data_IF_135867004311
#
_entry.id   IF_135867004311
#
_cell.length_a   1.000
_cell.length_b   1.000
_cell.length_c   1.000
_cell.angle_alpha   90.00
_cell.angle_beta   90.00
_cell.angle_gamma   90.00
#
_symmetry.space_group_name_H-M   'P 1'
#
loop_
_entity.id
_entity.type
_entity.pdbx_description
1 polymer ?
#
# COMPACT_ATOMS: atom_id res chain seq x y z
N UNK A 1 -23.30 3.78 -43.04
CA UNK A 1 -23.60 5.07 -42.56
C UNK A 1 -22.56 5.86 -41.95
N UNK A 2 -22.22 6.77 -42.63
CA UNK A 2 -21.25 7.50 -41.76
C UNK A 2 -21.05 8.13 -40.77
N UNK A 3 -20.23 8.29 -40.07
CA UNK A 3 -19.80 8.38 -38.80
C UNK A 3 -19.44 10.06 -38.32
N UNK A 4 -20.33 10.84 -38.03
CA UNK A 4 -19.37 12.16 -38.06
C UNK A 4 -18.72 12.28 -36.49
N UNK A 5 -17.10 12.64 -36.80
CA UNK A 5 -16.21 12.72 -35.92
C UNK A 5 -16.43 14.26 -35.11
N UNK A 6 -16.70 15.12 -35.81
CA UNK A 6 -16.05 16.36 -35.26
C UNK A 6 -16.79 17.18 -34.24
N UNK A 7 -17.60 16.85 -33.71
CA UNK A 7 -18.42 16.84 -32.06
C UNK A 7 -17.47 16.32 -31.44
N UNK A 8 -17.03 15.17 -31.51
CA UNK A 8 -16.15 14.07 -30.34
C UNK A 8 -15.03 15.25 -29.81
N UNK A 9 -15.04 14.81 -28.22
CA UNK A 9 -13.60 14.88 -27.78
C UNK A 9 -12.69 13.89 -27.73
N UNK A 10 -11.39 14.39 -27.06
CA UNK A 10 -10.15 13.75 -27.31
C UNK A 10 -10.57 11.99 -26.87
N UNK A 11 -11.16 12.00 -25.82
CA UNK A 11 -11.86 10.70 -24.60
C UNK A 11 -12.39 10.04 -26.06
N UNK A 12 -14.01 10.28 -26.41
CA UNK A 12 -14.55 9.71 -27.66
C UNK A 12 -13.79 9.58 -28.75
N UNK A 13 -12.71 10.12 -29.37
CA UNK A 13 -12.20 10.05 -30.47
C UNK A 13 -11.39 8.57 -30.16
N UNK A 14 -10.83 8.78 -29.19
CA UNK A 14 -9.59 7.50 -28.80
C UNK A 14 -10.61 6.48 -28.19
N UNK A 15 -11.35 6.39 -27.81
CA UNK A 15 -12.86 5.12 -27.51
C UNK A 15 -12.79 4.53 -28.93
N UNK A 16 -13.33 5.73 -30.06
CA UNK A 16 -14.06 5.26 -31.29
C UNK A 16 -12.51 4.19 -32.12
N UNK A 17 -11.65 4.96 -31.85
CA UNK A 17 -10.12 4.37 -32.50
C UNK A 17 -9.73 3.09 -32.15
N UNK A 18 -9.86 2.27 -30.54
CA UNK A 18 -10.25 1.45 -29.75
C UNK A 18 -11.25 0.61 -30.21
N UNK A 19 -12.22 0.63 -30.67
CA UNK A 19 -13.45 -0.14 -31.16
C UNK A 19 -13.96 -0.08 -32.41
N UNK A 20 -13.48 0.44 -33.31
CA UNK A 20 -14.04 0.58 -34.59
C UNK A 20 -12.77 -0.67 -35.32
N UNK A 21 -13.77 -1.44 -36.09
CA UNK A 21 -13.05 -2.57 -37.05
C UNK A 21 -12.47 -1.76 -38.68
N UNK A 22 -11.15 -1.37 -38.79
CA UNK A 22 -10.88 -0.84 -39.84
C UNK A 22 -11.10 -1.86 -41.40
N UNK A 23 -11.30 -2.76 -41.06
CA UNK A 23 -11.34 -3.66 -42.59
C UNK A 23 -13.00 -3.63 -42.76
N UNK A 24 -13.90 -3.98 -41.72
CA UNK A 24 -15.17 -3.56 -41.85
C UNK A 24 -15.69 -2.40 -42.15
N UNK A 25 -14.98 -1.15 -41.65
CA UNK A 25 -15.20 0.22 -41.82
C UNK A 25 -14.17 1.34 -41.88
N UNK A 26 -13.53 0.97 -43.41
CA UNK A 26 -12.77 1.92 -43.84
C UNK A 26 -12.56 2.90 -43.95
N UNK A 27 -13.57 3.90 -44.55
CA UNK A 27 -13.55 4.88 -44.90
C UNK A 27 -14.04 5.96 -43.56
N UNK A 28 -15.03 5.27 -42.51
CA UNK A 28 -15.16 5.55 -40.93
C UNK A 28 -13.73 6.02 -40.31
N UNK A 29 -12.99 4.79 -40.41
CA UNK A 29 -11.55 4.20 -39.98
C UNK A 29 -10.98 5.68 -40.24
N UNK A 30 -10.60 6.02 -41.69
CA UNK A 30 -10.04 6.99 -42.11
C UNK A 30 -10.55 8.51 -41.57
N UNK A 31 -11.98 8.77 -42.09
CA UNK A 31 -12.46 9.66 -41.19
C UNK A 31 -11.95 10.40 -39.99
N UNK A 32 -11.95 9.43 -38.89
CA UNK A 32 -11.62 9.14 -37.52
C UNK A 32 -9.84 9.29 -37.13
N UNK A 33 -9.30 8.76 -37.95
CA UNK A 33 -7.57 9.30 -38.20
C UNK A 33 -7.39 10.47 -38.48
N UNK A 34 -8.23 11.09 -39.29
CA UNK A 34 -7.80 12.09 -39.57
C UNK A 34 -7.86 13.54 -38.92
N UNK A 35 -9.55 12.90 -38.24
CA UNK A 35 -10.27 14.14 -36.55
C UNK A 35 -9.12 14.11 -35.90
N UNK A 36 -8.43 12.82 -35.98
CA UNK A 36 -7.31 13.18 -34.67
C UNK A 36 -5.99 13.54 -34.61
N UNK A 37 -5.36 13.33 -36.04
CA UNK A 37 -4.05 13.90 -36.44
C UNK A 37 -4.38 15.69 -36.58
N UNK A 38 -5.93 16.10 -36.85
CA UNK A 38 -6.00 17.67 -36.49
C UNK A 38 -6.10 18.21 -35.41
N UNK A 39 -6.11 17.39 -34.18
CA UNK A 39 -6.53 17.57 -32.95
C UNK A 39 -5.44 16.86 -31.94
N UNK A 40 -4.18 16.85 -32.45
CA UNK A 40 -3.24 16.36 -31.66
C UNK A 40 -2.60 17.13 -30.39
N UNK A 41 -2.63 18.22 -30.63
CA UNK A 41 -2.74 19.17 -29.06
C UNK A 41 -3.75 18.73 -28.48
N UNK A 42 -5.04 18.47 -28.74
CA UNK A 42 -5.89 17.90 -27.83
C UNK A 42 -5.64 16.67 -27.21
N UNK A 43 -5.45 16.04 -27.99
CA UNK A 43 -5.18 14.38 -27.72
C UNK A 43 -3.79 14.13 -26.89
N UNK A 44 -3.38 15.07 -26.71
CA UNK A 44 -1.86 14.72 -26.37
C UNK A 44 -1.78 15.62 -24.72
N UNK A 45 -2.84 16.71 -24.75
CA UNK A 45 -3.18 17.51 -23.67
C UNK A 45 -4.00 16.71 -22.82
N UNK A 46 -4.91 15.77 -23.22
CA UNK A 46 -5.63 14.80 -22.57
C UNK A 46 -4.77 13.59 -21.89
N UNK A 47 -4.11 13.12 -22.67
CA UNK A 47 -2.81 12.22 -22.41
C UNK A 47 -2.10 12.65 -21.28
N UNK A 48 -1.25 13.90 -21.12
CA UNK A 48 -1.09 14.36 -20.21
C UNK A 48 -1.79 14.82 -18.60
N UNK A 49 -2.80 15.16 -18.27
CA UNK A 49 -4.23 15.04 -17.99
C UNK A 49 -4.49 13.75 -17.27
N UNK A 50 -4.68 12.39 -18.21
CA UNK A 50 -4.60 11.29 -17.49
C UNK A 50 -3.37 10.84 -16.96
N UNK A 51 -2.02 11.31 -17.22
CA UNK A 51 -0.79 10.99 -16.58
C UNK A 51 -0.84 11.91 -15.20
N UNK A 52 -1.32 12.63 -15.04
CA UNK A 52 -1.19 13.74 -14.38
C UNK A 52 -2.42 13.09 -12.87
N UNK A 53 -3.55 13.02 -13.36
CA UNK A 53 -4.40 12.06 -12.66
C UNK A 53 -3.82 10.65 -11.74
N UNK A 54 -3.16 9.77 -12.59
CA UNK A 54 -2.83 8.83 -12.41
C UNK A 54 -1.71 9.29 -11.10
N UNK A 55 -0.68 9.99 -11.45
CA UNK A 55 0.08 10.17 -10.69
C UNK A 55 -0.15 10.84 -9.55
N UNK A 56 -1.19 11.90 -9.22
CA UNK A 56 -1.88 12.62 -8.11
C UNK A 56 -2.81 11.16 -7.14
N UNK A 57 -3.18 10.07 -8.03
CA UNK A 57 -3.80 8.85 -7.56
C UNK A 57 -2.84 8.32 -6.82
N UNK A 58 -1.49 8.04 -7.17
CA UNK A 58 -0.38 7.34 -6.73
C UNK A 58 0.02 8.16 -5.81
N UNK A 59 -0.06 9.74 -5.82
CA UNK A 59 0.76 10.56 -4.82
C UNK A 59 -0.02 10.09 -2.95
N UNK A 60 -1.82 10.01 -3.65
CA UNK A 60 -2.58 10.16 -2.25
C UNK A 60 -2.65 9.09 -1.99
N UNK A 61 -2.21 7.56 -2.38
CA UNK A 61 -2.17 6.78 -2.12
C UNK A 61 -0.85 6.35 -0.95
N UNK A 62 0.37 6.96 -1.83
CA UNK A 62 1.67 7.24 -0.76
C UNK A 62 1.38 8.29 0.61
N UNK A 63 0.36 9.09 0.79
CA UNK A 63 0.44 9.95 1.67
C UNK A 63 -0.37 9.31 2.79
N UNK A 64 -1.51 8.52 2.05
CA UNK A 64 -2.33 7.47 3.07
C UNK A 64 -1.66 7.05 4.27
N UNK A 65 -0.95 5.47 3.23
CA UNK A 65 0.45 4.94 4.18
C UNK A 65 1.35 5.47 5.04
N UNK A 66 2.13 6.65 4.53
CA UNK A 66 2.46 7.54 5.19
C UNK A 66 2.15 7.94 7.09
N UNK A 67 0.92 8.69 6.51
CA UNK A 67 0.09 9.09 7.48
C UNK A 67 -0.27 8.21 8.71
N UNK A 68 -0.81 6.55 8.01
CA UNK A 68 -1.43 5.50 8.89
C UNK A 68 0.04 4.85 9.48
N UNK A 69 1.40 5.12 9.09
CA UNK A 69 2.54 4.65 9.87
C UNK A 69 2.94 5.69 11.22
N UNK A 70 2.35 7.25 10.24
CA UNK A 70 2.78 8.13 12.04
C UNK A 70 1.76 7.83 12.88
N UNK A 71 0.56 7.80 12.77
CA UNK A 71 -0.85 7.16 13.40
C UNK A 71 -0.53 6.12 14.40
N UNK A 72 0.30 4.61 13.88
CA UNK A 72 1.02 3.76 14.33
C UNK A 72 1.91 4.33 15.07
N UNK A 73 2.87 5.25 15.11
CA UNK A 73 3.82 5.97 16.42
C UNK A 73 3.71 6.25 17.09
N UNK A 74 2.35 7.18 16.67
CA UNK A 74 1.60 8.04 17.96
C UNK A 74 0.92 7.09 19.13
N UNK A 75 0.26 5.80 18.16
CA UNK A 75 -0.58 5.32 19.15
C UNK A 75 0.35 4.22 19.92
N UNK A 76 1.58 3.81 19.47
CA UNK A 76 2.38 2.93 19.89
C UNK A 76 3.13 3.99 21.05
N UNK A 77 3.51 5.65 21.09
CA UNK A 77 3.69 6.60 22.24
C UNK A 77 2.90 6.08 23.27
N UNK A 78 1.78 6.27 23.20
CA UNK A 78 0.46 6.36 24.26
C UNK A 78 0.49 5.09 24.66
N UNK A 79 0.45 4.22 24.16
CA UNK A 79 0.54 2.82 24.31
C UNK A 79 1.64 2.38 25.88
N UNK A 80 3.27 2.65 24.95
CA UNK A 80 4.11 2.78 25.84
C UNK A 80 3.82 4.24 27.12
N UNK A 81 3.54 4.78 27.40
CA UNK A 81 3.10 5.59 28.40
C UNK A 81 2.32 5.45 29.04
N UNK A 82 1.07 4.59 28.90
CA UNK A 82 1.01 3.74 29.68
C UNK A 82 0.96 2.24 30.24
N UNK A 83 1.80 2.00 29.97
CA UNK A 83 2.72 0.60 30.08
C UNK A 83 3.45 0.73 30.95
N UNK A 84 3.97 2.20 30.72
CA UNK A 84 5.40 1.97 31.69
C UNK A 84 5.69 1.71 32.49
N UNK A 85 4.73 1.42 33.37
CA UNK A 85 5.45 1.03 35.23
C UNK A 85 5.08 -0.80 35.12
N UNK A 86 4.78 -1.48 34.02
CA UNK A 86 5.31 -2.99 34.01
C UNK A 86 6.33 -3.36 33.31
N UNK A 87 6.69 -2.14 32.53
CA UNK A 87 7.65 -2.82 31.19
C UNK A 87 8.93 -2.60 31.52
N UNK A 88 10.20 -3.65 31.58
CA UNK A 88 11.63 -4.07 31.51
C UNK A 88 12.21 -2.91 30.43
N UNK A 89 13.28 -2.39 30.71
CA UNK A 89 14.17 -1.26 30.18
C UNK A 89 13.92 -2.11 28.61
N UNK A 90 14.27 -2.77 28.97
CA UNK A 90 15.06 -3.92 26.91
C UNK A 90 13.44 -3.42 26.14
N UNK A 91 12.20 -3.67 26.53
CA UNK A 91 10.98 -3.51 25.74
C UNK A 91 11.01 -1.94 25.97
N UNK A 92 10.86 -1.39 26.82
CA UNK A 92 10.86 0.32 26.47
C UNK A 92 11.78 0.91 25.57
N UNK A 93 13.38 -0.18 25.34
CA UNK A 93 13.90 0.70 24.18
C UNK A 93 13.51 0.00 22.72
N UNK A 94 12.53 -1.13 22.97
CA UNK A 94 12.60 -1.98 21.76
C UNK A 94 11.34 -0.95 21.12
N UNK A 95 10.49 -0.60 22.55
CA UNK A 95 9.21 0.14 22.15
C UNK A 95 9.41 1.45 21.74
N UNK A 96 10.69 2.17 22.02
CA UNK A 96 11.04 3.10 21.11
C UNK A 96 11.91 3.52 19.73
N UNK A 97 12.04 2.13 19.54
CA UNK A 97 12.76 1.90 17.90
C UNK A 97 11.69 1.43 17.13
N UNK A 98 10.54 1.02 17.50
CA UNK A 98 9.46 0.68 16.90
C UNK A 98 8.33 2.36 16.37
N UNK A 99 8.43 3.15 17.88
CA UNK A 99 7.33 4.02 17.26
C UNK A 99 8.53 5.02 16.35
N UNK A 100 9.83 5.06 16.36
CA UNK A 100 10.84 6.00 15.43
C UNK A 100 10.79 5.19 14.33
N UNK A 101 10.64 4.35 14.30
CA UNK A 101 10.97 3.22 12.58
C UNK A 101 8.91 3.80 12.00
N UNK A 102 8.11 3.62 13.13
CA UNK A 102 7.00 3.96 11.97
C UNK A 102 7.03 5.70 11.86
N UNK A 103 7.70 6.27 12.38
CA UNK A 103 7.53 7.75 12.49
C UNK A 103 8.04 8.68 11.43
N UNK A 104 9.21 7.72 11.60
CA UNK A 104 10.61 8.44 10.46
C UNK A 104 9.76 7.86 9.14
N UNK A 105 9.53 6.06 8.79
CA UNK A 105 8.88 5.98 7.95
C UNK A 105 7.86 6.89 7.21
N UNK A 106 7.03 6.85 7.96
CA UNK A 106 5.79 7.37 7.23
C UNK A 106 6.06 8.89 7.29
N UNK A 107 6.65 9.88 7.79
CA UNK A 107 7.07 11.40 7.52
C UNK A 107 7.90 11.33 6.60
N UNK A 108 8.92 10.36 6.04
CA UNK A 108 9.53 10.14 4.96
C UNK A 108 9.02 9.88 3.73
N UNK A 109 7.69 9.39 4.07
CA UNK A 109 7.00 9.07 2.87
C UNK A 109 5.92 9.98 2.87
N UNK A 110 5.35 10.84 3.14
CA UNK A 110 4.86 12.04 3.26
C UNK A 110 5.52 13.08 2.54
N UNK A 111 7.03 13.13 2.98
CA UNK A 111 8.27 14.15 2.42
C UNK A 111 8.27 13.72 1.08
N UNK A 112 7.86 12.36 0.52
CA UNK A 112 8.79 12.15 -0.48
C UNK A 112 10.16 12.10 -0.62
N UNK A 113 11.07 11.72 0.41
CA UNK A 113 12.89 11.80 0.85
C UNK A 113 13.10 10.67 -0.06
N UNK A 114 13.74 10.77 -0.90
CA UNK A 114 14.05 9.41 -1.79
C UNK A 114 14.99 8.41 -1.22
N UNK A 115 15.32 8.00 0.25
CA UNK A 115 15.83 7.04 1.69
C UNK A 115 14.17 6.60 1.80
N UNK A 116 13.25 7.65 2.09
CA UNK A 116 12.28 7.68 2.54
C UNK A 116 10.98 6.16 2.10
N UNK A 117 11.11 5.74 0.75
CA UNK A 117 10.56 4.65 0.25
C UNK A 117 11.45 3.27 0.84
N UNK A 118 12.61 2.86 1.15
CA UNK A 118 13.56 1.79 1.50
C UNK A 118 13.11 1.65 2.81
N UNK A 119 13.03 3.00 3.92
CA UNK A 119 12.40 3.04 5.30
C UNK A 119 11.36 2.50 5.32
N UNK A 120 9.98 3.04 4.95
CA UNK A 120 8.76 2.18 4.52
C UNK A 120 8.51 0.82 4.32
N UNK A 121 9.89 0.32 3.23
CA UNK A 121 9.81 -1.03 3.10
C UNK A 121 9.92 -1.81 3.56
N UNK A 122 11.38 -1.56 4.50
CA UNK A 122 11.63 -2.44 5.73
C UNK A 122 10.58 -2.63 6.60
N UNK A 123 10.37 -1.04 7.23
CA UNK A 123 9.03 -1.11 8.05
C UNK A 123 7.96 -2.28 7.88
N UNK A 124 7.47 -2.22 6.61
CA UNK A 124 6.12 -2.63 6.64
C UNK A 124 6.69 -4.55 6.25
N UNK A 125 7.42 -4.44 5.93
CA UNK A 125 8.16 -5.43 5.61
C UNK A 125 8.33 -6.75 6.37
N UNK A 126 8.83 -6.12 7.85
CA UNK A 126 8.72 -6.48 8.85
C UNK A 126 7.06 -6.71 9.80
N UNK A 127 6.41 -5.94 9.14
CA UNK A 127 4.70 -6.21 9.53
C UNK A 127 4.40 -7.22 9.22
N UNK A 128 4.55 -8.04 8.13
CA UNK A 128 4.12 -8.81 6.80
C UNK A 128 3.83 -10.23 7.73
N UNK A 129 5.06 -10.42 8.41
CA UNK A 129 4.53 -12.01 9.10
C UNK A 129 5.28 -12.15 10.76
N UNK A 130 4.16 -12.55 11.49
CA UNK A 130 4.37 -12.60 13.07
C UNK A 130 3.89 -14.17 13.00
N UNK A 131 4.98 -14.96 14.01
CA UNK A 131 4.45 -16.23 14.15
C UNK A 131 5.42 -16.56 15.80
N UNK A 132 4.94 -17.48 16.17
CA UNK A 132 5.57 -17.89 17.60
C UNK A 132 5.79 -19.47 17.43
N UNK A 133 7.24 -19.78 17.78
CA UNK A 133 6.85 -20.96 17.77
C UNK A 133 7.99 -21.51 19.47
N UNK A 134 7.19 -22.20 20.31
CA UNK A 134 8.03 -22.56 21.94
C UNK A 134 7.90 -20.88 22.66
N UNK A 135 9.19 -20.47 23.13
CA UNK A 135 9.06 -19.40 23.68
C UNK A 135 9.48 -17.96 23.42
N UNK A 136 9.58 -18.37 21.57
CA UNK A 136 9.87 -17.53 21.16
C UNK A 136 9.10 -16.82 19.95
N UNK A 137 8.53 -15.57 20.03
CA UNK A 137 7.29 -14.72 19.55
C UNK A 137 7.93 -13.36 19.02
N UNK A 138 7.39 -13.57 17.74
CA UNK A 138 8.29 -12.16 16.57
C UNK A 138 6.47 -11.82 16.82
N UNK A 139 6.18 -10.08 16.83
CA UNK A 139 4.69 -10.07 16.30
C UNK A 139 4.83 -8.60 16.50
N UNK A 140 4.96 -8.09 14.80
CA UNK A 140 5.00 -6.62 14.33
C UNK A 140 4.10 -6.02 13.83
N UNK A 141 3.11 -5.58 14.45
CA UNK A 141 1.92 -4.79 13.94
C UNK A 141 1.51 -3.34 13.36
N UNK A 142 0.92 -2.79 12.46
CA UNK A 142 0.62 -1.15 12.42
C UNK A 142 -0.84 -1.14 13.29
N UNK A 143 -1.31 -0.49 12.02
CA UNK A 143 -2.64 0.65 12.52
C UNK A 143 -4.11 -1.03 12.94
N UNK A 144 -3.31 -1.83 12.95
CA UNK A 144 -4.38 -3.41 12.96
C UNK A 144 -3.86 -3.88 11.27
N UNK A 145 -4.19 -5.29 11.24
CA UNK A 145 -3.72 -6.08 10.01
C UNK A 145 -5.00 -6.81 9.91
N UNK A 146 -5.12 -7.46 8.69
CA UNK A 146 -6.15 -8.26 7.93
C UNK A 146 -4.72 -9.76 7.93
N UNK A 147 -5.13 -10.34 8.97
CA UNK A 147 -4.17 -11.85 9.26
C UNK A 147 -4.75 -12.82 8.60
N UNK A 148 -3.86 -13.48 7.79
CA UNK A 148 -4.21 -14.86 7.42
C UNK A 148 -3.15 -15.84 8.58
N UNK A 149 -4.04 -16.62 9.50
CA UNK A 149 -3.28 -17.04 10.64
C UNK A 149 -3.22 -18.77 9.94
N UNK A 150 -2.30 -19.40 10.47
CA UNK A 150 -1.84 -20.89 10.60
C UNK A 150 -1.65 -21.21 12.02
N UNK A 151 -2.49 -21.56 12.73
CA UNK A 151 -2.36 -22.19 14.55
C UNK A 151 -2.75 -23.38 14.21
N UNK A 152 -0.94 -24.34 14.39
CA UNK A 152 -1.40 -25.67 14.50
C UNK A 152 -1.46 -26.12 15.98
N UNK A 153 -1.82 -25.63 16.73
CA UNK A 153 -1.79 -25.68 18.18
C UNK A 153 -3.27 -26.18 18.54
N UNK A 154 -4.28 -25.87 18.10
CA UNK A 154 -5.22 -25.31 18.47
C UNK A 154 -6.47 -26.64 18.17
N UNK A 155 -7.06 -26.94 19.22
CA UNK A 155 -8.01 -28.33 18.62
C UNK A 155 -9.21 -28.09 17.72
N UNK A 156 -9.18 -26.54 17.97
CA UNK A 156 -10.07 -26.19 16.60
C UNK A 156 -9.12 -25.39 15.33
N UNK A 157 -9.21 -26.25 14.34
CA UNK A 157 -8.30 -25.50 13.00
C UNK A 157 -9.36 -24.29 12.84
N UNK A 158 -8.56 -23.70 13.17
CA UNK A 158 -9.24 -22.10 12.46
C UNK A 158 -8.19 -21.52 11.67
N UNK A 159 -8.04 -21.94 10.05
CA UNK A 159 -7.50 -21.96 9.31
C UNK A 159 -7.58 -20.14 8.70
N UNK A 160 -8.54 -19.52 9.31
CA UNK A 160 -8.93 -18.57 8.83
C UNK A 160 -9.50 -17.37 10.51
N UNK A 161 -8.59 -16.63 11.07
CA UNK A 161 -9.12 -15.55 11.78
C UNK A 161 -8.63 -14.65 11.11
N UNK A 162 -9.52 -13.29 11.05
CA UNK A 162 -9.34 -11.66 11.09
C UNK A 162 -9.45 -10.99 12.69
N UNK A 163 -8.09 -11.00 12.40
CA UNK A 163 -8.34 -9.76 14.15
C UNK A 163 -7.43 -8.60 14.10
N UNK A 164 -8.02 -7.70 14.61
CA UNK A 164 -7.56 -6.09 14.59
C UNK A 164 -6.56 -6.09 15.61
N UNK A 165 -5.48 -5.64 15.82
CA UNK A 165 -4.65 -5.69 17.21
C UNK A 165 -3.13 -4.21 16.67
N UNK A 166 -3.69 -2.84 17.70
CA UNK A 166 -3.43 -2.31 17.62
C UNK A 166 -2.16 -2.47 18.86
N UNK A 167 -0.52 -2.03 17.99
CA UNK A 167 0.48 -2.08 18.36
C UNK A 167 0.77 -3.76 18.94
N UNK A 168 2.44 -3.24 18.31
CA UNK A 168 3.02 -4.67 18.29
C UNK A 168 3.86 -4.83 19.09
N UNK A 169 4.91 -5.86 19.28
CA UNK A 169 6.13 -6.43 20.07
C UNK A 169 6.69 -6.87 18.74
N UNK A 170 8.07 -6.33 18.51
CA UNK A 170 8.94 -7.20 17.39
C UNK A 170 9.70 -8.24 18.10
N UNK A 171 9.80 -8.12 19.63
CA UNK A 171 10.44 -9.36 20.17
C UNK A 171 9.36 -9.79 21.58
N UNK A 172 8.63 -10.47 21.84
CA UNK A 172 8.54 -11.33 23.36
C UNK A 172 9.22 -12.75 23.68
N UNK A 173 9.49 -12.82 24.50
CA UNK A 173 10.05 -14.29 24.65
C UNK A 173 9.42 -14.57 25.81
N UNK A 174 8.24 -15.57 25.42
CA UNK A 174 6.98 -16.01 26.84
C UNK A 174 7.62 -16.97 27.54
N UNK A 175 7.12 -16.95 28.85
CA UNK A 175 7.31 -18.23 29.40
C UNK A 175 5.91 -19.06 29.59
N UNK A 176 5.00 -18.76 28.84
CA UNK A 176 4.07 -19.31 28.97
C UNK A 176 3.50 -19.75 27.28
N UNK A 177 3.25 -21.25 27.01
CA UNK A 177 2.49 -21.91 25.85
C UNK A 177 3.91 -22.53 25.02
N UNK A 178 3.94 -23.65 24.53
CA UNK A 178 4.47 -24.77 23.82
C UNK A 178 3.93 -24.14 22.20
N UNK A 179 3.00 -23.14 22.48
CA UNK A 179 1.69 -23.52 20.90
C UNK A 179 2.40 -22.74 19.94
N UNK A 180 2.38 -22.92 18.74
CA UNK A 180 3.15 -22.11 17.58
C UNK A 180 2.24 -21.63 16.52
N UNK A 181 2.38 -20.40 15.91
CA UNK A 181 1.81 -19.98 15.11
C UNK A 181 2.21 -19.31 14.11
N UNK A 182 1.74 -18.80 12.96
CA UNK A 182 2.36 -18.30 11.82
C UNK A 182 1.03 -17.32 10.81
N UNK A 183 1.30 -16.07 11.18
CA UNK A 183 0.38 -14.95 10.81
C UNK A 183 1.29 -14.26 9.14
N UNK A 184 0.26 -13.93 8.60
CA UNK A 184 0.37 -13.15 7.58
C UNK A 184 -0.42 -11.96 7.62
N UNK A 185 0.23 -11.20 7.55
CA UNK A 185 -0.60 -9.74 7.26
C UNK A 185 -0.75 -9.04 5.77
N UNK A 186 -1.84 -9.23 5.34
CA UNK A 186 -2.52 -9.00 3.86
C UNK A 186 -2.18 -7.21 3.80
N UNK A 187 -2.66 -6.45 5.20
CA UNK A 187 -2.63 -4.94 5.13
C UNK A 187 -1.43 -4.60 4.89
N UNK A 188 -0.03 -5.16 5.47
CA UNK A 188 1.44 -4.81 5.44
C UNK A 188 1.32 -5.11 3.72
N UNK A 189 1.37 -6.28 3.13
CA UNK A 189 1.25 -6.46 1.89
C UNK A 189 1.00 -5.73 1.04
N UNK A 190 -0.48 -5.00 1.35
CA UNK A 190 -1.07 -4.32 0.19
C UNK A 190 -0.54 -2.62 0.07
N UNK A 191 -0.08 -2.43 1.67
CA UNK A 191 0.96 -1.45 2.02
C UNK A 191 2.20 -1.58 0.73
N UNK A 192 3.07 -2.62 0.76
CA UNK A 192 4.20 -2.64 0.22
C UNK A 192 4.04 -2.37 -1.40
N UNK A 193 2.84 -3.14 -1.23
CA UNK A 193 2.36 -2.79 -3.24
C UNK A 193 1.97 -1.41 -3.42
N UNK A 194 1.26 -0.98 -2.87
CA UNK A 194 0.89 0.28 -2.95
C UNK A 194 2.73 1.26 -2.85
N UNK A 195 3.37 1.37 -2.16
CA UNK A 195 4.68 1.92 -1.96
C UNK A 195 5.58 1.43 -3.49
N UNK A 196 5.56 0.18 -3.83
CA UNK A 196 6.15 -0.27 -4.94
C UNK A 196 5.95 0.26 -5.89
N UNK A 197 4.55 0.33 -6.66
CA UNK A 197 4.01 0.78 -7.52
C UNK A 197 4.07 2.67 -7.78
N UNK A 198 3.85 3.12 -6.55
CA UNK A 198 4.14 4.35 -6.45
C UNK A 198 5.69 4.66 -6.73
N UNK A 199 6.28 4.02 -5.82
CA UNK A 199 7.94 4.20 -6.36
C UNK A 199 7.90 4.07 -8.08
N UNK A 200 7.67 3.28 -8.93
CA UNK A 200 7.72 2.96 -10.08
C UNK A 200 7.35 4.09 -10.87
N UNK A 201 5.92 4.84 -10.68
CA UNK A 201 5.44 5.41 -11.35
C UNK A 201 5.38 6.86 -11.05
N UNK A 202 5.92 7.65 -9.83
CA UNK A 202 6.80 9.13 -9.73
C UNK A 202 8.19 9.27 -10.37
N UNK A 203 9.00 8.36 -10.28
CA UNK A 203 10.36 8.57 -10.86
C UNK A 203 10.17 8.17 -12.22
N UNK A 204 9.14 7.24 -13.08
CA UNK A 204 8.93 7.46 -14.55
C UNK A 204 8.09 9.13 -14.80
#
# INVERSE_FOLDING_TARGET
>A
MEVNYKNYNAKSLLEALSTIDADAYPENYKNLTEQIALRQEEIDAFYQEQELAQKLKWSRALTFVGVSQVLVALIAIVMLVLSLPTLTMAKIGMSIFIVLLNGIAGITLIKRLPKGYLLSFVNLGLQVFSFGAGHFYFNYYGLGGVFLALDWVSDTYNWFSASFNLGGSLFELSTQSEHGFLQVDLLAILYLWVVSKASSKITS
#
